data_IF_032266583580
#
_entry.id   IF_032266583580
#
_cell.length_a   1.000
_cell.length_b   1.000
_cell.length_c   1.000
_cell.angle_alpha   90.00
_cell.angle_beta   90.00
_cell.angle_gamma   90.00
#
_symmetry.space_group_name_H-M   'P 1'
#
loop_
_entity.id
_entity.type
_entity.pdbx_description
1 polymer ?
#
# COMPACT_ATOMS: atom_id res chain seq x y z
N UNK A 1 6.43 -4.58 14.60
CA UNK A 1 5.22 -4.15 14.56
C UNK A 1 4.55 -4.89 13.44
N UNK A 2 3.73 -5.00 12.84
CA UNK A 2 2.97 -5.81 11.51
C UNK A 2 1.64 -4.72 11.33
N UNK A 3 1.81 -3.08 11.03
CA UNK A 3 0.87 -2.14 10.71
C UNK A 3 1.13 -2.05 9.01
N UNK A 4 -0.01 -1.63 8.62
CA UNK A 4 -0.13 -1.57 7.32
C UNK A 4 -1.09 -0.52 6.98
N UNK A 5 -1.22 0.22 6.34
CA UNK A 5 -2.56 1.65 5.86
C UNK A 5 -2.57 1.24 4.46
N UNK A 6 -3.65 0.98 4.40
CA UNK A 6 -4.92 0.58 3.26
C UNK A 6 -5.44 1.72 2.51
N UNK A 7 -5.38 1.91 1.05
CA UNK A 7 -5.80 3.34 0.94
C UNK A 7 -6.60 2.82 -0.77
N UNK A 8 -8.38 2.30 -0.73
CA UNK A 8 -8.60 1.88 -1.69
C UNK A 8 -10.44 2.37 -1.19
N UNK A 9 -10.49 3.23 -3.18
CA UNK A 9 -12.13 3.80 -2.71
C UNK A 9 -13.13 2.75 -2.69
N UNK A 10 -12.61 1.80 -3.36
CA UNK A 10 -13.92 0.70 -3.86
C UNK A 10 -14.44 -0.07 -2.58
N UNK A 11 -15.23 -0.17 -1.83
CA UNK A 11 -15.70 -0.57 -0.59
C UNK A 11 -15.72 -2.14 -0.48
N UNK A 12 -15.96 -2.22 -1.72
CA UNK A 12 -15.69 -4.02 -1.60
C UNK A 12 -14.22 -4.48 -1.83
N UNK A 13 -13.45 -3.90 -2.28
CA UNK A 13 -11.92 -4.35 -1.87
C UNK A 13 -11.11 -3.95 -1.14
N UNK A 14 -11.42 -3.23 -0.55
CA UNK A 14 -10.91 -2.39 0.92
C UNK A 14 -11.55 -3.35 1.92
N UNK A 15 -12.62 -4.14 2.11
CA UNK A 15 -12.84 -5.05 3.04
C UNK A 15 -12.49 -6.31 2.73
N UNK A 16 -12.15 -6.29 1.19
CA UNK A 16 -11.51 -8.35 0.96
C UNK A 16 -10.20 -8.07 1.68
N UNK A 17 -9.41 -6.71 1.32
CA UNK A 17 -7.69 -6.68 1.79
C UNK A 17 -7.81 -7.04 3.41
N UNK A 18 -8.88 -5.61 3.85
CA UNK A 18 -8.68 -5.45 5.84
C UNK A 18 -9.27 -7.31 6.21
N UNK A 19 -9.65 -7.89 5.53
CA UNK A 19 -9.93 -9.43 6.32
C UNK A 19 -9.12 -9.88 5.90
N UNK A 20 -8.45 -10.30 4.99
CA UNK A 20 -7.36 -10.99 4.74
C UNK A 20 -5.84 -10.98 5.18
N UNK A 21 -5.82 -9.21 5.17
CA UNK A 21 -4.58 -8.89 6.13
C UNK A 21 -4.63 -9.26 7.52
N UNK A 22 -5.71 -8.84 8.16
CA UNK A 22 -6.08 -9.03 9.96
C UNK A 22 -6.01 -10.71 9.94
N UNK A 23 -6.07 -11.81 9.50
CA UNK A 23 -5.96 -13.00 9.26
C UNK A 23 -4.71 -13.50 9.11
N UNK A 24 -3.73 -12.54 8.11
CA UNK A 24 -2.31 -12.95 8.38
C UNK A 24 -1.98 -12.53 9.65
N UNK A 25 -2.14 -11.79 10.42
CA UNK A 25 -1.47 -11.27 11.88
C UNK A 25 -1.15 -9.75 11.33
N UNK A 26 -1.96 -9.17 10.20
CA UNK A 26 -1.75 -7.39 10.46
C UNK A 26 -2.40 -7.02 11.15
N UNK A 27 -2.15 -4.96 11.80
CA UNK A 27 -2.91 -4.79 12.21
C UNK A 27 -2.89 -3.28 10.95
N UNK A 28 -4.66 -3.09 10.93
CA UNK A 28 -4.84 -2.72 9.75
C UNK A 28 -5.38 -1.33 9.74
N UNK A 29 -5.09 -0.36 9.31
CA UNK A 29 -5.76 0.65 9.61
C UNK A 29 -6.31 1.19 7.94
N UNK A 30 -7.26 1.20 7.33
CA UNK A 30 -8.21 1.66 6.17
C UNK A 30 -8.67 3.04 6.09
N UNK A 31 -8.63 3.44 4.85
CA UNK A 31 -9.12 4.68 4.20
C UNK A 31 -9.41 4.70 2.92
N UNK A 32 -10.71 5.56 2.14
CA UNK A 32 -11.05 5.80 1.16
C UNK A 32 -10.81 6.63 -0.02
N UNK A 33 -9.81 7.20 0.31
CA UNK A 33 -9.09 8.30 -0.59
C UNK A 33 -7.65 8.55 -0.42
N UNK A 34 -6.97 9.39 -0.84
CA UNK A 34 -5.63 9.93 -0.82
C UNK A 34 -5.58 10.77 0.25
N UNK A 35 -5.97 11.98 0.03
CA UNK A 35 -6.15 12.76 1.13
C UNK A 35 -6.66 12.19 2.55
N UNK A 36 -7.47 11.43 2.78
CA UNK A 36 -7.24 10.86 4.19
C UNK A 36 -6.26 9.45 4.47
N UNK A 37 -5.80 9.50 3.51
CA UNK A 37 -3.91 8.08 3.26
C UNK A 37 -3.28 9.22 4.37
N UNK A 38 -3.01 10.27 3.53
CA UNK A 38 -1.70 11.39 3.65
C UNK A 38 -2.03 11.86 4.98
N UNK A 39 -3.32 12.74 5.70
CA UNK A 39 -3.93 12.84 7.07
C UNK A 39 -3.31 11.93 7.64
N UNK A 40 -4.09 10.56 7.70
CA UNK A 40 -3.61 9.65 8.76
C UNK A 40 -2.00 9.22 8.60
N UNK A 41 -1.42 9.42 7.29
CA UNK A 41 0.04 9.01 7.89
C UNK A 41 0.60 10.01 8.66
N UNK A 42 0.39 11.35 8.68
CA UNK A 42 1.01 11.95 9.16
C UNK A 42 0.72 12.37 10.58
N UNK A 43 -0.69 11.79 11.24
CA UNK A 43 -1.26 12.09 12.18
C UNK A 43 -0.60 10.69 13.03
N UNK A 44 -0.59 9.26 12.67
CA UNK A 44 0.30 8.34 13.05
C UNK A 44 2.01 8.68 12.74
N UNK A 45 2.52 9.76 12.81
CA UNK A 45 3.92 9.84 12.48
C UNK A 45 4.50 8.82 11.81
N UNK A 46 3.75 8.45 10.48
CA UNK A 46 4.50 7.75 9.67
C UNK A 46 4.86 6.07 10.42
N UNK A 47 3.83 5.82 11.49
CA UNK A 47 4.31 4.67 11.96
C UNK A 47 3.69 3.42 11.05
N UNK A 48 3.77 2.97 10.19
CA UNK A 48 3.31 1.78 9.63
C UNK A 48 4.56 0.90 8.71
N UNK A 49 4.50 -0.35 8.13
CA UNK A 49 5.36 -1.16 7.80
C UNK A 49 5.31 -0.86 6.48
N UNK A 50 3.89 -1.26 6.11
CA UNK A 50 3.61 -0.91 4.41
C UNK A 50 2.25 -0.49 4.60
N UNK A 51 2.36 0.54 3.18
CA UNK A 51 0.99 1.15 2.08
C UNK A 51 0.69 0.50 1.37
N UNK A 52 -0.29 -0.22 1.21
CA UNK A 52 -1.44 -0.19 -0.11
C UNK A 52 -2.21 0.60 -0.89
N UNK A 53 -1.73 1.20 -1.53
CA UNK A 53 -2.21 2.08 -2.64
C UNK A 53 -3.05 1.90 -3.61
N UNK A 54 -4.25 2.11 -3.75
CA UNK A 54 -5.23 2.05 -5.55
C UNK A 54 -4.34 3.47 -6.63
N UNK A 55 -4.20 3.11 -7.49
CA UNK A 55 -3.83 3.96 -8.46
C UNK A 55 -5.00 4.93 -8.49
N UNK A 56 -6.02 4.07 -9.01
CA UNK A 56 -7.08 5.52 -10.00
C UNK A 56 -8.26 5.55 -8.35
N UNK A 57 -8.13 6.44 -8.49
CA UNK A 57 -9.19 7.25 -7.16
C UNK A 57 -9.52 8.52 -7.45
N UNK A 58 -10.80 8.89 -7.17
CA UNK A 58 -11.50 10.40 -7.11
C UNK A 58 -10.13 11.36 -6.43
N UNK A 59 -9.70 12.15 -6.77
CA UNK A 59 -9.20 13.81 -6.05
C UNK A 59 -7.90 13.12 -6.35
N UNK A 60 -6.78 13.12 -5.30
CA UNK A 60 -5.35 12.64 -5.72
C UNK A 60 -5.51 11.25 -5.85
N UNK A 61 -4.41 10.71 -6.56
CA UNK A 61 -4.43 9.50 -6.99
C UNK A 61 -3.49 8.78 -6.41
N UNK A 62 -3.06 7.67 -6.50
CA UNK A 62 -1.83 6.82 -5.55
C UNK A 62 -0.70 6.90 -5.83
N UNK A 63 -0.25 7.64 -7.48
CA UNK A 63 0.61 8.01 -7.50
C UNK A 63 1.63 9.11 -6.72
N UNK A 64 0.55 9.92 -6.84
CA UNK A 64 1.23 11.41 -5.52
C UNK A 64 1.20 11.06 -4.33
N UNK A 65 -0.21 10.03 -3.52
CA UNK A 65 -0.05 9.42 -2.30
C UNK A 65 1.21 8.80 -2.28
N UNK A 66 1.98 8.17 -3.13
CA UNK A 66 3.27 7.47 -3.41
C UNK A 66 4.44 8.34 -2.89
N UNK A 67 4.35 9.15 -4.08
CA UNK A 67 5.35 9.97 -3.84
C UNK A 67 5.84 10.98 -2.64
N UNK A 68 4.24 11.29 -1.94
CA UNK A 68 4.50 12.20 -0.77
C UNK A 68 5.01 11.37 0.41
N UNK A 69 4.44 9.79 0.54
CA UNK A 69 4.92 9.07 1.34
C UNK A 69 6.18 8.76 1.51
N UNK A 70 6.67 8.80 0.44
CA UNK A 70 8.79 8.40 -0.08
C UNK A 70 9.37 9.62 0.10
N UNK A 71 8.84 10.98 0.30
CA UNK A 71 9.13 11.96 0.46
C UNK A 71 9.46 11.95 2.12
N UNK A 72 9.04 11.47 3.03
CA UNK A 72 8.77 11.33 4.29
C UNK A 72 9.23 10.55 5.12
N UNK A 73 9.54 9.36 4.08
CA UNK A 73 9.85 7.52 4.51
C UNK A 73 10.66 7.01 3.89
N UNK A 74 12.09 6.93 3.48
CA UNK A 74 12.79 5.91 2.41
C UNK A 74 12.49 4.53 3.30
N UNK A 75 12.24 3.75 4.24
CA UNK A 75 12.34 2.11 4.48
C UNK A 75 11.04 1.89 4.50
N UNK A 76 9.57 3.17 4.62
CA UNK A 76 8.59 1.85 4.18
C UNK A 76 8.08 1.16 2.74
N UNK A 77 7.40 0.02 3.31
CA UNK A 77 7.11 -0.76 2.02
C UNK A 77 6.03 -0.21 1.14
N UNK A 78 6.05 0.06 0.10
CA UNK A 78 5.01 0.60 -0.50
C UNK A 78 4.37 -0.07 -1.32
N UNK A 79 2.90 -0.75 -1.56
CA UNK A 79 2.26 -1.47 -2.59
C UNK A 79 1.25 -0.81 -3.42
N UNK A 80 1.60 -1.13 -4.97
CA UNK A 80 0.25 -0.05 -5.89
C UNK A 80 -0.76 -1.09 -5.90
N UNK A 81 -2.14 -0.93 -6.02
CA UNK A 81 -3.22 -1.93 -6.75
C UNK A 81 -3.18 -1.74 -7.99
N UNK A 82 -3.48 -1.70 -8.67
CA UNK A 82 -3.42 -1.69 -10.17
C UNK A 82 -4.34 -2.62 -11.11
N UNK A 83 -5.10 -2.13 -12.29
CA UNK A 83 -5.70 -2.87 -13.25
C UNK A 83 -5.18 -3.51 -13.98
N UNK A 84 -5.32 -4.47 -14.61
CA UNK A 84 -4.56 -5.26 -15.55
C UNK A 84 -3.86 -4.28 -16.61
N UNK A 85 -4.59 -3.39 -16.91
CA UNK A 85 -4.37 -3.05 -18.53
C UNK A 85 -3.27 -1.75 -18.06
N UNK A 86 -3.01 -1.46 -17.09
CA UNK A 86 -2.44 -0.64 -16.96
C UNK A 86 -0.34 -0.22 -16.75
N UNK A 87 -0.11 -1.31 -17.77
CA UNK A 87 1.52 -1.01 -17.98
C UNK A 87 2.34 0.26 -17.58
N UNK A 88 1.64 1.14 -18.27
CA UNK A 88 2.43 2.40 -17.97
C UNK A 88 2.35 3.08 -16.70
N UNK A 89 1.34 2.48 -15.97
CA UNK A 89 1.36 3.00 -14.78
C UNK A 89 2.00 2.36 -13.54
N UNK A 90 2.78 1.02 -14.14
CA UNK A 90 3.55 0.29 -13.42
C UNK A 90 4.84 0.87 -13.39
N UNK A 91 5.39 0.82 -14.36
CA UNK A 91 6.79 1.90 -14.60
C UNK A 91 6.60 2.99 -14.03
N UNK A 92 5.50 4.00 -14.30
CA UNK A 92 5.50 5.17 -13.17
C UNK A 92 5.71 4.90 -11.99
N UNK A 93 5.30 4.27 -11.55
CA UNK A 93 5.25 3.82 -10.40
C UNK A 93 6.33 3.69 -9.27
N UNK A 94 7.19 2.44 -10.45
CA UNK A 94 8.46 2.01 -9.83
C UNK A 94 9.68 3.34 -10.41
N UNK A 95 9.32 4.38 -10.74
CA UNK A 95 9.95 5.49 -10.95
C UNK A 95 9.80 6.35 -9.57
N UNK A 96 8.84 6.19 -9.08
CA UNK A 96 8.03 7.24 -7.84
C UNK A 96 8.37 6.53 -7.01
N UNK A 97 8.65 5.28 -6.61
CA UNK A 97 9.57 4.68 -5.52
C UNK A 97 8.63 3.78 -4.97
N UNK A 98 7.77 2.69 -5.87
CA UNK A 98 6.48 1.78 -5.22
C UNK A 98 7.53 0.47 -5.11
N UNK A 99 7.44 -0.46 -4.06
CA UNK A 99 8.30 -1.45 -4.50
C UNK A 99 7.62 -2.63 -5.08
N UNK A 100 6.10 -2.91 -5.10
CA UNK A 100 5.73 -3.70 -5.61
C UNK A 100 4.74 -3.86 -6.54
N UNK A 101 3.75 -4.18 -7.22
CA UNK A 101 2.27 -3.87 -7.45
C UNK A 101 1.74 -5.26 -7.59
N UNK A 102 0.65 -5.38 -7.47
CA UNK A 102 -0.94 -6.37 -7.06
C UNK A 102 -1.82 -6.18 -8.35
N UNK A 103 -1.70 -6.63 -8.92
CA UNK A 103 -3.22 -6.65 -10.32
C UNK A 103 -4.24 -6.94 -10.21
N UNK A 104 -5.20 -6.07 -10.06
CA UNK A 104 -7.17 -6.60 -9.58
C UNK A 104 -7.45 -7.71 -10.66
N UNK A 105 -7.92 -8.15 -10.87
CA UNK A 105 -8.42 -8.90 -10.05
C UNK A 105 -7.21 -9.64 -8.90
N UNK A 106 -7.18 -9.98 -7.65
CA UNK A 106 -5.97 -10.31 -6.86
C UNK A 106 -6.52 -11.92 -5.71
N UNK A 107 -6.20 -12.80 -5.77
CA UNK A 107 -6.62 -13.78 -4.24
C UNK A 107 -5.94 -13.34 -3.53
N UNK A 108 -6.36 -13.65 -2.19
CA UNK A 108 -5.77 -14.20 -0.97
C UNK A 108 -4.43 -14.00 -0.90
N UNK A 109 -4.32 -15.59 -1.58
CA UNK A 109 -2.67 -15.95 -1.46
C UNK A 109 -2.20 -14.98 -2.11
N UNK A 110 -2.16 -14.44 -2.96
CA UNK A 110 -1.22 -13.52 -4.03
C UNK A 110 -0.82 -11.83 -2.75
N UNK A 111 -2.09 -11.83 -2.40
CA UNK A 111 -2.10 -10.46 -1.85
C UNK A 111 -1.29 -10.67 -0.35
N UNK A 112 -1.37 -12.06 0.31
CA UNK A 112 -0.66 -11.96 1.13
C UNK A 112 1.07 -12.75 0.79
N UNK A 113 0.62 -13.21 0.19
CA UNK A 113 2.58 -13.58 -0.35
C UNK A 113 3.46 -12.19 -0.77
N UNK A 114 2.73 -11.34 -1.63
CA UNK A 114 3.67 -10.05 -1.89
C UNK A 114 3.65 -9.24 -0.65
N UNK A 115 2.45 -9.01 -0.09
CA UNK A 115 2.47 -8.07 1.27
C UNK A 115 3.95 -8.99 2.63
N UNK A 116 3.77 -9.97 2.42
CA UNK A 116 5.05 -10.94 3.49
C UNK A 116 5.96 -10.33 2.82
N UNK A 117 6.54 -10.86 1.58
CA UNK A 117 7.79 -10.52 0.45
C UNK A 117 7.96 -9.42 1.43
N UNK A 118 6.91 -8.20 1.22
CA UNK A 118 7.76 -6.99 1.41
C UNK A 118 7.76 -6.41 3.13
N UNK A 119 6.76 -6.72 3.34
CA UNK A 119 7.22 -6.89 5.24
C UNK A 119 8.37 -7.55 5.46
N UNK A 120 9.35 -8.39 5.09
CA UNK A 120 10.61 -9.34 5.13
C UNK A 120 11.87 -8.04 4.95
N UNK A 121 11.36 -7.76 4.14
CA UNK A 121 12.44 -6.72 3.18
C UNK A 121 12.55 -5.61 4.64
N UNK A 122 10.97 -4.88 4.50
CA UNK A 122 11.06 -3.80 5.10
C UNK A 122 12.06 -4.13 7.01
N UNK A 123 11.86 -5.21 7.27
CA UNK A 123 11.80 -5.86 8.66
C UNK A 123 13.90 -5.85 8.28
N UNK A 124 14.29 -6.28 7.57
CA UNK A 124 15.68 -6.68 7.21
C UNK A 124 16.49 -5.34 7.38
N UNK A 125 15.59 -4.23 6.61
CA UNK A 125 16.14 -2.86 6.43
C UNK A 125 16.70 -2.27 7.84
N UNK A 126 16.29 -3.06 9.47
CA UNK A 126 16.44 -2.78 10.87
C UNK A 126 17.35 -3.35 11.05
N UNK A 127 17.84 -4.50 10.52
CA UNK A 127 18.82 -5.34 11.25
C UNK A 127 20.39 -5.15 11.45
N UNK A 128 20.41 -4.25 10.19
CA UNK A 128 21.43 -4.05 9.60
C UNK A 128 22.91 -3.59 10.95
#
# INVERSE_FOLDING_TARGET
>A
MKRILICEDEATIREFVVINLKRAGYDVVDVDCGEAALATFEAEHGNFDIVLLDIMMPGIDGFTVCKKIREKSSTIGIIMLTARTQEIDKVSGLMIGADDYITKPFSPSELNARVDAIYRRVCMSFIK
#
